data_IF_564485728014
#
_entry.id   IF_564485728014
#
_cell.length_a   1.000
_cell.length_b   1.000
_cell.length_c   1.000
_cell.angle_alpha   90.00
_cell.angle_beta   90.00
_cell.angle_gamma   90.00
#
_symmetry.space_group_name_H-M   'P 1'
#
loop_
_entity.id
_entity.type
_entity.pdbx_description
1 polymer ?
#
# COMPACT_ATOMS: atom_id res chain seq x y z
N UNK A 1 26.36 10.29 16.83
CA UNK A 1 26.65 9.00 15.38
C UNK A 1 26.59 9.30 13.85
N UNK A 2 27.91 8.90 13.39
CA UNK A 2 28.15 9.13 11.71
C UNK A 2 27.25 8.31 11.70
N UNK A 3 25.72 8.20 11.19
CA UNK A 3 25.78 6.84 10.31
C UNK A 3 26.03 7.05 8.43
N UNK A 4 27.23 6.73 8.76
CA UNK A 4 28.09 6.28 7.05
C UNK A 4 26.86 5.35 6.59
N UNK A 5 26.21 6.18 5.95
CA UNK A 5 24.90 6.09 4.70
C UNK A 5 25.22 4.92 3.51
N UNK A 6 25.99 4.06 4.49
CA UNK A 6 26.04 2.92 3.14
C UNK A 6 24.35 2.82 2.68
N UNK A 7 24.68 3.35 1.23
CA UNK A 7 23.52 2.11 0.93
C UNK A 7 23.12 0.85 0.91
N UNK A 8 22.31 0.68 2.13
CA UNK A 8 21.59 -0.85 2.60
C UNK A 8 20.74 -1.12 1.14
N UNK A 9 21.63 -1.87 0.30
CA UNK A 9 20.55 -2.73 -0.62
C UNK A 9 19.77 -3.66 0.01
N UNK A 10 18.10 -3.61 -0.11
CA UNK A 10 17.04 -4.59 0.04
C UNK A 10 17.20 -5.74 -1.70
N UNK A 11 17.16 -6.98 -0.85
CA UNK A 11 17.33 -8.00 -1.58
C UNK A 11 16.11 -8.81 -1.77
N UNK A 12 15.72 -9.16 -3.14
CA UNK A 12 14.12 -10.11 -2.90
C UNK A 12 14.17 -11.04 -4.07
N UNK A 13 14.28 -12.52 -3.62
CA UNK A 13 14.20 -13.33 -4.43
C UNK A 13 13.34 -13.17 -5.63
N UNK A 14 13.73 -13.19 -6.68
CA UNK A 14 12.90 -12.79 -8.33
C UNK A 14 11.43 -13.39 -8.17
N UNK A 15 11.47 -14.67 -7.74
CA UNK A 15 9.89 -15.17 -7.72
C UNK A 15 8.79 -14.64 -6.84
N UNK A 16 9.59 -14.06 -5.75
CA UNK A 16 8.87 -13.33 -4.56
C UNK A 16 8.77 -11.59 -4.92
N UNK A 17 9.83 -11.57 -5.76
CA UNK A 17 9.65 -10.18 -6.62
C UNK A 17 8.33 -9.91 -7.57
N UNK A 18 7.81 -11.27 -8.71
CA UNK A 18 6.84 -11.16 -9.71
C UNK A 18 5.45 -11.31 -8.83
N UNK A 19 5.90 -11.92 -7.53
CA UNK A 19 4.32 -12.86 -6.57
C UNK A 19 4.12 -11.11 -5.88
N UNK A 20 5.02 -10.34 -5.29
CA UNK A 20 4.33 -9.12 -4.99
C UNK A 20 3.70 -8.05 -5.98
N UNK A 21 4.74 -8.06 -7.39
CA UNK A 21 3.98 -7.21 -8.69
C UNK A 21 3.09 -7.40 -9.34
N UNK A 22 2.40 -8.71 -9.24
CA UNK A 22 1.37 -9.71 -9.26
C UNK A 22 0.29 -9.14 -8.45
N UNK A 23 0.50 -9.11 -7.14
CA UNK A 23 -0.62 -8.53 -5.75
C UNK A 23 -0.96 -7.02 -5.94
N UNK A 24 0.01 -6.52 -6.12
CA UNK A 24 0.21 -4.74 -6.47
C UNK A 24 -0.18 -4.42 -8.01
N UNK A 25 -0.19 -5.56 -8.59
CA UNK A 25 -1.27 -4.95 -9.68
C UNK A 25 -2.62 -5.26 -9.81
N UNK A 26 -2.79 -6.62 -9.30
CA UNK A 26 -3.76 -6.54 -9.09
C UNK A 26 -5.20 -5.70 -8.39
N UNK A 27 -3.97 -5.77 -6.83
CA UNK A 27 -5.04 -4.85 -6.07
C UNK A 27 -4.95 -3.32 -6.97
N UNK A 28 -4.34 -2.28 -7.54
CA UNK A 28 -4.39 -1.05 -7.86
C UNK A 28 -5.21 -0.78 -8.89
N UNK A 29 -5.35 -1.95 -9.56
CA UNK A 29 -6.45 -2.42 -10.92
C UNK A 29 -8.11 -2.19 -10.44
N UNK A 30 -8.03 -3.05 -9.26
CA UNK A 30 -8.90 -3.58 -8.65
C UNK A 30 -9.48 -2.87 -8.15
N UNK A 31 -8.92 -1.71 -7.93
CA UNK A 31 -9.23 -0.93 -5.92
C UNK A 31 -9.70 0.23 -7.21
N UNK A 32 -8.94 1.02 -8.37
CA UNK A 32 -9.64 1.99 -9.51
C UNK A 32 -10.66 1.43 -10.13
N UNK A 33 -11.32 0.32 -10.59
CA UNK A 33 -12.48 -0.22 -10.78
C UNK A 33 -13.40 0.35 -10.33
N UNK A 34 -13.67 -0.38 -8.58
CA UNK A 34 -14.43 -0.57 -7.80
C UNK A 34 -14.42 0.75 -7.01
N UNK A 35 -13.34 1.99 -7.26
CA UNK A 35 -13.26 3.55 -7.13
C UNK A 35 -14.40 4.09 -8.24
N UNK A 36 -14.11 3.96 -9.06
CA UNK A 36 -14.60 4.11 -10.04
C UNK A 36 -16.26 4.28 -10.25
N UNK A 37 -16.53 2.75 -10.14
CA UNK A 37 -17.98 2.54 -9.91
C UNK A 37 -18.63 3.46 -9.03
N UNK A 38 -18.29 3.49 -8.21
CA UNK A 38 -18.94 3.68 -6.47
C UNK A 38 -19.10 5.65 -7.23
N UNK A 39 -17.93 6.01 -7.95
CA UNK A 39 -17.88 7.48 -8.05
C UNK A 39 -19.26 8.09 -9.22
N UNK A 40 -18.88 6.72 -10.28
CA UNK A 40 -20.31 6.75 -11.10
C UNK A 40 -22.44 6.23 -10.71
N UNK A 41 -22.21 5.88 -9.14
CA UNK A 41 -22.99 5.53 -9.04
C UNK A 41 -23.61 3.76 -9.13
N UNK A 42 -23.00 3.07 -9.69
CA UNK A 42 -22.95 1.60 -9.82
C UNK A 42 -22.55 1.03 -8.92
N UNK A 43 -21.67 0.81 -8.22
CA UNK A 43 -21.68 0.56 -6.56
C UNK A 43 -21.86 1.26 -5.41
N UNK A 44 -21.96 0.56 -4.54
CA UNK A 44 -22.81 1.27 -3.03
C UNK A 44 -21.46 0.40 -1.99
N UNK A 45 -21.32 0.57 -0.79
CA UNK A 45 -21.04 0.27 0.35
C UNK A 45 -21.33 -1.48 0.54
N UNK A 46 -22.21 -1.83 0.06
CA UNK A 46 -22.32 -3.37 -0.14
C UNK A 46 -21.37 -3.90 -1.09
N UNK A 47 -21.28 -3.14 -2.33
CA UNK A 47 -20.43 -3.39 -3.53
C UNK A 47 -19.15 -3.75 -3.12
N UNK A 48 -18.73 -2.62 -1.90
CA UNK A 48 -17.27 -2.59 -1.68
C UNK A 48 -17.04 -3.45 -0.65
N UNK A 49 -17.64 -3.83 0.40
CA UNK A 49 -17.14 -4.61 1.39
C UNK A 49 -17.04 -5.91 0.66
N UNK A 50 -17.78 -6.59 -0.07
CA UNK A 50 -18.02 -7.87 -0.97
C UNK A 50 -16.80 -7.86 -1.68
N UNK A 51 -16.25 -6.55 -2.13
CA UNK A 51 -15.40 -6.84 -3.02
C UNK A 51 -14.28 -6.62 -2.10
N UNK A 52 -13.55 -6.46 -0.95
CA UNK A 52 -12.60 -6.18 -0.06
C UNK A 52 -12.60 -7.67 0.57
N UNK A 53 -13.96 -8.26 0.96
CA UNK A 53 -13.96 -9.96 1.20
C UNK A 53 -13.66 -11.02 0.31
N UNK A 54 -14.71 -11.09 -0.76
CA UNK A 54 -14.81 -12.02 -1.58
C UNK A 54 -13.52 -12.13 -2.61
N UNK A 55 -12.68 -11.43 -2.74
CA UNK A 55 -11.65 -10.47 -3.74
C UNK A 55 -10.22 -11.01 -2.63
N UNK A 56 -10.77 -11.04 -1.44
CA UNK A 56 -9.53 -10.75 -0.94
C UNK A 56 -8.45 -9.98 -0.45
N UNK A 57 -8.92 -8.76 -0.65
CA UNK A 57 -8.05 -7.50 -0.75
C UNK A 57 -6.98 -7.26 0.05
N UNK A 58 -7.58 -7.41 1.58
CA UNK A 58 -6.62 -7.53 2.73
C UNK A 58 -5.69 -8.39 2.48
N UNK A 59 -5.49 -9.79 2.55
CA UNK A 59 -5.16 -10.65 2.86
C UNK A 59 -4.09 -10.81 1.07
N UNK A 60 -3.99 -10.34 0.04
CA UNK A 60 -3.20 -9.62 -1.12
C UNK A 60 -2.57 -8.83 -0.99
N UNK A 61 -2.82 -7.56 0.48
CA UNK A 61 -1.86 -6.78 0.17
C UNK A 61 -0.96 -7.16 1.76
N UNK A 62 -1.45 -8.00 2.98
CA UNK A 62 -0.62 -8.40 3.18
C UNK A 62 0.67 -8.82 2.85
N UNK A 63 -0.02 -10.36 2.04
CA UNK A 63 1.04 -11.27 1.25
C UNK A 63 2.16 -10.21 1.15
N UNK A 64 1.55 -8.93 0.07
CA UNK A 64 3.00 -8.61 -0.80
C UNK A 64 3.90 -7.89 0.14
N UNK A 65 3.18 -7.38 1.39
CA UNK A 65 3.52 -6.63 2.92
C UNK A 65 4.76 -7.07 3.30
N UNK A 66 3.96 -8.21 3.38
CA UNK A 66 5.08 -9.50 4.42
C UNK A 66 6.41 -9.61 3.21
N UNK A 67 6.31 -9.82 2.21
CA UNK A 67 7.63 -10.17 1.84
C UNK A 67 8.96 -8.80 1.62
N UNK A 68 8.08 -7.59 1.33
CA UNK A 68 9.17 -6.44 1.45
C UNK A 68 9.56 -6.48 2.61
N UNK A 69 8.47 -6.24 4.15
CA UNK A 69 8.90 -6.29 5.45
C UNK A 69 10.32 -7.53 5.81
N UNK A 70 9.97 -8.95 5.50
CA UNK A 70 10.90 -9.85 5.56
C UNK A 70 12.03 -9.49 4.89
N UNK A 71 12.48 -8.89 3.92
CA UNK A 71 13.38 -8.38 3.27
C UNK A 71 14.17 -7.24 3.38
N UNK A 72 13.28 -5.99 3.95
CA UNK A 72 13.90 -5.00 5.20
C UNK A 72 14.17 -5.30 6.45
N UNK A 73 13.74 -6.48 6.55
CA UNK A 73 13.89 -6.83 8.22
C UNK A 73 15.44 -7.63 8.33
N UNK A 74 15.92 -7.90 7.40
CA UNK A 74 17.28 -8.77 7.14
C UNK A 74 18.47 -7.44 6.79
N UNK A 75 17.91 -6.71 6.39
CA UNK A 75 19.33 -5.38 6.65
C UNK A 75 18.75 -4.50 7.55
N UNK A 76 17.87 -3.96 7.90
CA UNK A 76 17.77 -3.38 9.58
C UNK A 76 17.47 -4.12 10.43
N UNK A 77 17.18 -5.14 10.88
CA UNK A 77 17.21 -6.01 11.93
C UNK A 77 15.89 -6.24 12.29
N UNK A 78 14.96 -7.12 13.11
CA UNK A 78 14.12 -7.11 13.78
C UNK A 78 13.53 -6.38 14.92
N UNK A 79 14.39 -5.53 15.49
CA UNK A 79 13.91 -4.78 17.01
C UNK A 79 13.88 -2.81 15.89
N UNK A 80 14.53 -2.92 14.99
CA UNK A 80 14.31 -1.26 14.06
C UNK A 80 12.95 -1.54 12.91
N UNK A 81 12.75 -2.71 12.78
CA UNK A 81 11.81 -3.19 12.24
C UNK A 81 10.30 -3.27 13.09
N UNK A 82 10.42 -3.48 13.88
CA UNK A 82 9.46 -3.53 15.12
C UNK A 82 9.11 -1.86 15.41
N UNK A 83 10.02 -1.47 15.69
CA UNK A 83 10.15 0.53 16.21
C UNK A 83 9.11 1.30 15.00
N UNK A 84 9.65 0.72 13.55
CA UNK A 84 8.97 0.87 12.28
C UNK A 84 7.35 0.51 12.80
N UNK A 85 7.03 -0.43 12.69
CA UNK A 85 5.50 -1.19 12.73
C UNK A 85 4.53 -0.81 13.95
N UNK A 86 5.17 -0.31 15.16
CA UNK A 86 4.58 0.67 16.17
C UNK A 86 4.35 2.30 15.67
N UNK A 87 5.01 2.67 15.09
CA UNK A 87 5.20 4.33 14.27
C UNK A 87 4.16 4.35 13.13
N UNK A 88 3.53 3.05 12.65
CA UNK A 88 2.76 3.42 11.42
C UNK A 88 1.47 3.06 12.00
N UNK A 89 0.62 4.35 11.24
CA UNK A 89 -0.90 4.63 11.99
C UNK A 89 -1.67 3.28 11.98
N UNK A 90 -2.30 3.12 12.61
CA UNK A 90 -3.71 1.84 12.85
C UNK A 90 -4.73 2.67 12.62
N UNK A 91 -5.71 2.37 12.24
CA UNK A 91 -7.20 2.42 12.57
C UNK A 91 -7.74 2.22 13.66
N UNK A 92 -8.46 3.34 14.18
CA UNK A 92 -9.29 4.55 13.83
C UNK A 92 -7.95 5.82 13.52
N UNK A 93 -6.77 5.48 13.56
CA UNK A 93 -6.45 6.95 13.82
C UNK A 93 -6.44 7.99 12.47
N UNK A 94 -5.79 9.28 12.34
CA UNK A 94 -5.84 9.74 11.16
C UNK A 94 -4.56 8.91 10.22
N UNK A 95 -4.90 9.30 8.97
CA UNK A 95 -4.19 9.25 7.82
C UNK A 95 -2.94 9.78 7.86
N UNK A 96 -1.57 8.93 7.37
CA UNK A 96 -0.41 9.67 7.93
C UNK A 96 -0.32 10.95 6.59
N UNK A 97 0.85 11.65 6.85
CA UNK A 97 0.87 12.81 6.11
C UNK A 97 1.30 12.27 4.32
N UNK A 98 1.47 11.28 4.32
CA UNK A 98 1.58 11.02 2.86
C UNK A 98 0.72 10.57 2.24
N UNK A 99 -0.79 10.08 2.85
CA UNK A 99 -1.78 9.90 2.32
C UNK A 99 -2.69 10.81 2.33
N UNK A 100 -2.48 12.35 3.18
CA UNK A 100 -2.92 13.70 2.91
C UNK A 100 -2.12 14.11 1.81
N UNK A 101 -0.92 14.01 1.64
CA UNK A 101 -0.17 15.02 0.50
C UNK A 101 -0.75 14.46 -1.00
N UNK A 102 -0.76 12.83 -1.08
CA UNK A 102 -1.30 12.16 -1.82
C UNK A 102 -2.42 13.07 -2.30
N UNK A 103 -3.86 12.89 -1.70
CA UNK A 103 -5.08 13.55 -1.38
C UNK A 103 -4.96 14.93 -2.21
N UNK A 104 -4.49 16.19 -1.72
CA UNK A 104 -3.98 17.45 -2.11
C UNK A 104 -3.56 17.07 -3.64
N UNK A 105 -2.78 16.61 -4.03
CA UNK A 105 -2.13 16.26 -5.50
C UNK A 105 -2.89 15.87 -6.11
N UNK A 106 -3.92 14.86 -6.00
CA UNK A 106 -5.38 14.20 -6.74
C UNK A 106 -6.08 15.28 -6.80
N UNK A 107 -6.22 16.14 -5.75
CA UNK A 107 -7.51 16.97 -5.83
C UNK A 107 -7.21 18.34 -7.21
N UNK A 108 -5.44 18.71 -6.89
CA UNK A 108 -5.23 19.51 -7.73
C UNK A 108 -4.80 19.17 -9.39
N UNK A 109 -5.11 18.03 -9.48
CA UNK A 109 -4.71 17.26 -10.92
C UNK A 109 -6.27 17.65 -11.27
N UNK A 110 -7.32 17.26 -10.42
CA UNK A 110 -8.74 16.93 -10.96
C UNK A 110 -9.55 18.35 -11.57
N UNK A 111 -9.17 19.47 -10.30
CA UNK A 111 -9.01 20.99 -10.83
C UNK A 111 -8.12 21.87 -11.86
N UNK A 112 -7.25 21.18 -12.84
CA UNK A 112 -6.27 21.62 -13.87
C UNK A 112 -6.87 21.00 -14.73
N UNK A 113 -8.16 19.98 -14.72
CA UNK A 113 -9.00 19.52 -15.62
C UNK A 113 -8.25 18.34 -16.66
N UNK A 114 -7.62 17.10 -15.78
CA UNK A 114 -6.98 16.42 -16.03
C UNK A 114 -7.73 14.83 -16.17
N UNK A 115 -9.10 15.25 -16.75
CA UNK A 115 -10.00 13.62 -16.85
C UNK A 115 -10.14 14.16 -18.31
#
# INVERSE_FOLDING_TARGET
MDVNSRESTVTVPLDRAIEVARLLECLTRSIDRIGSRMAGGEADAETLDRFITEWLIGPQASRARMVLWDAISQVIGEEAMEEIAEAVPKFPDAPPEEVRRLRQKLSAWQEAGGG
#
